data_IF_639677660942
#
_entry.id   IF_639677660942
#
_cell.length_a   1.000
_cell.length_b   1.000
_cell.length_c   1.000
_cell.angle_alpha   90.00
_cell.angle_beta   90.00
_cell.angle_gamma   90.00
#
_symmetry.space_group_name_H-M   'P 1'
#
loop_
_entity.id
_entity.type
_entity.pdbx_description
1 polymer ?
#
# COMPACT_ATOMS: atom_id res chain seq x y z
N UNK A 1 1.43 7.59 -16.97
CA UNK A 1 0.54 6.41 -16.65
C UNK A 1 -0.09 6.59 -17.56
N UNK A 2 -0.73 6.72 -19.03
CA UNK A 2 -1.85 6.32 -19.93
C UNK A 2 -2.98 5.75 -19.85
N UNK A 3 -2.89 4.88 -18.83
CA UNK A 3 -3.84 3.76 -18.84
C UNK A 3 -4.93 3.57 -17.52
N UNK A 4 -4.98 4.88 -16.38
CA UNK A 4 -5.85 5.32 -15.43
C UNK A 4 -5.26 4.76 -14.28
N UNK A 5 -6.07 4.62 -13.55
CA UNK A 5 -5.88 3.89 -11.99
C UNK A 5 -6.93 2.42 -12.02
N UNK A 6 -7.34 2.14 -12.99
CA UNK A 6 -7.82 0.82 -13.43
C UNK A 6 -6.57 -0.43 -13.32
N UNK A 7 -5.66 0.08 -14.19
CA UNK A 7 -4.75 -1.15 -14.39
C UNK A 7 -3.83 -1.29 -13.30
N UNK A 8 -3.57 -0.55 -12.56
CA UNK A 8 -2.95 -0.76 -11.12
C UNK A 8 -3.68 -1.25 -9.85
N UNK A 9 -4.99 -0.83 -10.00
CA UNK A 9 -5.70 -1.28 -8.55
C UNK A 9 -6.67 -2.15 -8.93
N UNK A 10 -5.57 -3.50 -9.91
CA UNK A 10 -5.75 -4.96 -9.35
C UNK A 10 -4.10 -5.59 -8.85
N UNK A 11 -3.10 -4.66 -8.59
CA UNK A 11 -2.00 -5.02 -8.44
C UNK A 11 -1.83 -4.29 -6.96
N UNK A 12 -2.73 -3.15 -6.94
CA UNK A 12 -2.32 -2.79 -5.13
C UNK A 12 -3.02 -3.55 -4.46
N UNK A 13 -2.38 -4.40 -3.32
CA UNK A 13 -3.04 -4.78 -1.94
C UNK A 13 -2.72 -4.33 -0.62
N UNK A 14 -1.54 -3.13 -0.82
CA UNK A 14 -1.30 -2.50 0.52
C UNK A 14 -1.20 -0.86 0.13
N UNK A 15 -1.78 0.08 0.46
CA UNK A 15 -1.63 1.42 0.13
C UNK A 15 -0.26 2.24 1.32
N UNK A 16 0.60 2.17 1.09
CA UNK A 16 1.40 3.12 2.47
C UNK A 16 0.49 4.34 2.60
N UNK A 17 0.51 4.57 4.16
CA UNK A 17 0.31 5.72 4.82
C UNK A 17 1.13 6.89 5.05
N UNK A 18 1.77 7.73 3.52
CA UNK A 18 1.98 8.60 2.77
C UNK A 18 1.27 9.97 3.64
N UNK A 19 -0.03 9.85 3.50
CA UNK A 19 -0.91 10.96 3.14
C UNK A 19 -1.23 11.67 4.89
N UNK A 20 -0.09 12.59 4.79
CA UNK A 20 -0.45 13.20 6.43
C UNK A 20 0.11 12.86 7.39
N UNK A 21 0.89 11.54 7.21
CA UNK A 21 1.69 10.92 8.30
C UNK A 21 2.77 10.44 7.86
N UNK A 22 4.16 9.69 8.72
CA UNK A 22 4.99 8.99 8.19
C UNK A 22 4.88 7.61 8.59
N UNK A 23 5.04 6.49 7.20
CA UNK A 23 5.00 5.40 7.69
C UNK A 23 5.55 4.72 9.13
N UNK A 24 4.70 3.60 10.00
CA UNK A 24 5.37 3.02 11.03
C UNK A 24 6.74 2.48 10.84
N UNK A 25 7.69 2.45 11.51
CA UNK A 25 8.83 1.62 10.97
C UNK A 25 8.58 -0.26 10.80
N UNK A 26 7.65 -0.39 11.96
CA UNK A 26 7.16 -2.20 11.56
C UNK A 26 6.48 -1.94 10.42
N UNK A 27 5.26 -1.16 9.99
CA UNK A 27 4.81 -1.29 8.98
C UNK A 27 5.75 -0.97 7.60
N UNK A 28 6.97 -0.44 7.68
CA UNK A 28 7.67 0.28 6.47
C UNK A 28 8.38 -1.93 6.72
N UNK A 29 8.91 -2.13 7.56
CA UNK A 29 9.56 -3.64 7.71
C UNK A 29 8.68 -4.45 6.27
N UNK A 30 7.72 -4.72 7.11
CA UNK A 30 6.64 -5.74 6.01
C UNK A 30 6.09 -5.33 5.04
N UNK A 31 5.93 -3.95 4.82
CA UNK A 31 5.57 -3.66 3.50
C UNK A 31 7.24 -4.08 2.51
N UNK A 32 8.21 -3.76 2.95
CA UNK A 32 9.44 -4.25 2.11
C UNK A 32 9.68 -5.61 2.21
N UNK A 33 9.39 -6.28 3.00
CA UNK A 33 9.40 -8.28 3.29
C UNK A 33 7.81 -8.72 1.91
N UNK A 34 7.46 -7.65 1.82
CA UNK A 34 5.63 -7.97 0.86
C UNK A 34 6.59 -8.00 -0.73
N UNK A 35 6.52 -6.32 -0.63
CA UNK A 35 7.18 -6.08 -2.07
C UNK A 35 8.53 -7.34 -2.26
N UNK A 36 9.25 -7.82 -1.79
CA UNK A 36 10.62 -8.80 -1.68
C UNK A 36 10.11 -9.92 -2.10
N UNK A 37 9.27 -10.22 -1.54
CA UNK A 37 8.26 -11.42 -1.78
C UNK A 37 7.38 -11.97 -2.66
N UNK A 38 6.56 -10.46 -3.74
CA UNK A 38 5.47 -10.64 -4.50
C UNK A 38 6.23 -10.99 -6.08
N UNK A 39 5.41 -11.96 -6.37
CA UNK A 39 6.62 -12.74 -7.61
C UNK A 39 7.73 -13.15 -8.02
N UNK A 40 8.09 -13.21 -6.32
CA UNK A 40 10.01 -14.34 -6.61
C UNK A 40 9.86 -14.94 -6.34
N UNK A 41 10.55 -15.87 -6.45
CA UNK A 41 10.45 -17.79 -6.95
C UNK A 41 10.90 -18.22 -5.51
N UNK A 42 10.45 -19.10 -4.59
CA UNK A 42 10.18 -19.36 -3.16
C UNK A 42 11.57 -20.01 -3.29
N UNK A 43 12.51 -20.46 -4.10
CA UNK A 43 13.75 -20.54 -3.46
C UNK A 43 14.62 -19.54 -3.08
N UNK A 44 14.63 -18.14 -3.67
CA UNK A 44 15.25 -17.01 -3.80
C UNK A 44 14.61 -16.22 -2.61
N UNK A 45 13.49 -16.33 -1.65
CA UNK A 45 12.90 -15.72 -0.72
C UNK A 45 13.71 -15.54 0.71
N UNK A 46 14.58 -16.88 0.81
CA UNK A 46 15.31 -16.61 1.97
C UNK A 46 16.54 -15.41 1.82
N UNK A 47 16.80 -15.26 0.80
CA UNK A 47 17.98 -14.73 0.07
C UNK A 47 17.79 -13.48 -0.09
N UNK A 48 16.24 -13.03 -0.39
CA UNK A 48 16.04 -11.37 -0.17
C UNK A 48 15.50 -11.23 0.72
N UNK A 49 14.70 -11.83 2.08
CA UNK A 49 14.58 -11.22 2.96
C UNK A 49 15.54 -10.87 3.84
N UNK A 50 17.08 -11.67 3.87
CA UNK A 50 17.96 -10.90 4.56
C UNK A 50 18.77 -9.56 3.70
N UNK A 51 18.30 -9.67 2.05
CA UNK A 51 19.07 -8.61 1.90
C UNK A 51 18.22 -7.46 2.50
N UNK A 52 16.89 -7.41 2.39
CA UNK A 52 15.72 -6.01 2.73
C UNK A 52 15.98 -5.87 4.41
N UNK A 53 16.21 -7.01 5.43
CA UNK A 53 16.73 -6.44 6.43
C UNK A 53 17.85 -5.79 6.44
N UNK A 54 18.99 -5.55 5.42
CA UNK A 54 19.91 -4.71 5.44
C UNK A 54 19.35 -3.51 5.08
N UNK A 55 18.28 -3.82 3.78
CA UNK A 55 17.86 -1.91 3.62
C UNK A 55 17.11 -1.49 4.12
N UNK A 56 16.86 -2.02 5.21
CA UNK A 56 15.72 -1.84 6.32
C UNK A 56 15.82 -0.47 6.98
N UNK A 57 17.41 -0.24 7.62
CA UNK A 57 17.64 0.88 8.22
C UNK A 57 17.52 2.11 7.85
N UNK A 58 18.09 1.81 6.17
CA UNK A 58 18.08 2.70 4.94
C UNK A 58 16.96 3.66 4.60
N UNK A 59 15.96 2.73 4.63
CA UNK A 59 14.71 3.10 4.35
C UNK A 59 13.91 3.74 5.52
N UNK A 60 14.38 3.28 6.81
CA UNK A 60 14.12 4.26 8.03
C UNK A 60 14.65 5.14 7.90
N UNK A 61 15.88 5.40 8.01
CA UNK A 61 16.97 6.99 7.79
C UNK A 61 15.74 7.53 6.81
N UNK A 62 15.56 7.33 5.37
CA UNK A 62 15.19 8.32 4.28
C UNK A 62 13.73 8.54 4.42
N UNK A 63 13.05 7.90 5.55
CA UNK A 63 11.68 8.39 5.79
C UNK A 63 11.74 9.23 7.02
N UNK A 64 13.04 9.36 7.95
CA UNK A 64 13.01 10.28 8.92
C UNK A 64 13.48 11.74 8.44
N UNK A 65 14.43 11.52 7.40
CA UNK A 65 15.48 12.70 6.99
C UNK A 65 14.56 13.56 5.88
N UNK A 66 13.31 12.37 5.40
CA UNK A 66 12.66 13.25 3.99
C UNK A 66 11.42 13.81 4.67
N UNK A 67 10.92 15.27 3.91
CA UNK A 67 9.50 16.22 4.10
C UNK A 67 8.54 14.84 3.85
N UNK A 68 7.28 15.35 4.52
CA UNK A 68 6.00 14.57 4.13
C UNK A 68 5.75 14.89 2.79
N UNK A 69 5.29 14.22 1.88
CA UNK A 69 4.55 15.02 0.54
C UNK A 69 3.16 15.59 0.96
N UNK A 70 2.83 16.77 0.71
CA UNK A 70 1.65 17.35 0.70
C UNK A 70 1.36 18.08 -0.31
N UNK A 71 0.26 18.21 -0.70
CA UNK A 71 -0.30 19.03 -2.01
C UNK A 71 -0.69 20.46 -1.51
N UNK A 72 -0.09 21.34 -2.30
CA UNK A 72 -0.24 22.70 -2.05
C UNK A 72 -2.05 22.72 -1.83
N UNK A 73 -2.82 23.75 -0.94
CA UNK A 73 -4.17 24.16 -1.03
C UNK A 73 -5.03 24.21 -2.69
N UNK A 74 -4.01 25.25 -3.59
CA UNK A 74 -4.65 25.11 -4.85
C UNK A 74 -4.57 23.62 -5.24
N UNK A 75 -4.12 22.71 -5.26
CA UNK A 75 -3.89 21.37 -6.21
C UNK A 75 -5.30 20.57 -5.61
N UNK A 76 -4.97 20.70 -3.69
CA UNK A 76 -6.38 20.31 -3.17
C UNK A 76 -7.70 20.48 -3.23
N UNK A 77 -7.92 21.61 -4.14
CA UNK A 77 -8.81 22.48 -4.36
C UNK A 77 -9.50 22.04 -5.58
N UNK A 78 -8.40 21.79 -6.58
CA UNK A 78 -8.70 21.84 -8.30
C UNK A 78 -9.06 19.94 -8.03
N UNK A 79 -8.27 18.97 -7.09
CA UNK A 79 -8.72 17.75 -7.03
C UNK A 79 -9.30 16.80 -6.30
N UNK A 80 -10.34 17.83 -5.78
CA UNK A 80 -11.34 17.10 -5.39
C UNK A 80 -11.77 15.46 -5.33
N UNK A 81 -11.89 14.78 -4.31
CA UNK A 81 -12.37 13.41 -4.60
C UNK A 81 -13.74 13.00 -5.03
N UNK A 82 -14.45 12.51 -5.90
CA UNK A 82 -16.25 12.26 -5.90
C UNK A 82 -16.32 11.24 -4.24
N UNK A 83 -17.09 11.78 -3.79
CA UNK A 83 -17.37 10.69 -2.84
C UNK A 83 -17.83 9.60 -3.17
N UNK A 84 -18.79 9.33 -4.25
CA UNK A 84 -18.55 7.54 -4.77
C UNK A 84 -17.64 7.48 -5.94
N UNK A 85 -16.79 7.62 -5.83
CA UNK A 85 -15.54 7.01 -6.49
C UNK A 85 -14.76 6.14 -5.63
N UNK A 86 -15.42 4.68 -7.23
CA UNK A 86 -15.12 3.65 -6.50
C UNK A 86 -13.28 3.32 -6.34
N UNK A 87 -12.32 4.11 -6.57
CA UNK A 87 -11.01 3.94 -6.65
C UNK A 87 -10.48 5.38 -5.33
N UNK A 88 -11.34 5.44 -4.84
CA UNK A 88 -11.12 6.01 -3.51
C UNK A 88 -10.76 5.36 -2.66
N UNK A 89 -9.33 4.51 -2.75
CA UNK A 89 -8.43 3.74 -1.68
C UNK A 89 -7.16 4.37 -1.17
N UNK A 90 -7.74 4.55 0.01
CA UNK A 90 -6.92 4.73 1.27
C UNK A 90 -6.07 3.98 2.35
N UNK A 91 -4.76 4.64 2.80
CA UNK A 91 -4.20 3.98 3.33
C UNK A 91 -5.04 3.92 5.21
N UNK A 92 -6.11 4.28 5.48
CA UNK A 92 -7.46 4.03 6.14
C UNK A 92 -7.90 2.52 5.92
N UNK A 93 -7.86 1.73 4.80
CA UNK A 93 -8.77 0.37 4.43
C UNK A 93 -7.53 -0.65 4.59
N UNK A 94 -6.56 -0.20 5.15
CA UNK A 94 -5.45 -1.05 5.31
C UNK A 94 -5.56 -2.04 6.44
N UNK A 95 -5.24 -3.93 6.34
CA UNK A 95 -5.25 -4.19 7.04
C UNK A 95 -4.53 -3.54 8.58
N UNK A 96 -4.75 -3.92 9.61
CA UNK A 96 -4.66 -3.54 11.25
C UNK A 96 -2.90 -4.04 10.95
N UNK A 97 -2.66 -5.47 10.64
CA UNK A 97 -1.33 -5.92 10.81
C UNK A 97 -0.72 -6.67 9.95
N UNK A 98 0.25 -5.93 8.62
CA UNK A 98 0.60 -6.65 7.78
C UNK A 98 1.13 -8.32 7.96
N UNK A 99 2.13 -8.42 9.28
CA UNK A 99 2.54 -9.95 9.13
C UNK A 99 1.45 -10.98 8.87
N UNK A 100 -0.17 -10.35 9.75
CA UNK A 100 -1.05 -11.25 9.88
C UNK A 100 -2.17 -11.55 8.66
N UNK A 101 -2.15 -10.22 8.03
CA UNK A 101 -2.78 -10.49 6.53
C UNK A 101 -1.49 -11.28 5.54
N UNK A 102 -0.13 -11.03 5.75
CA UNK A 102 0.62 -11.95 4.74
C UNK A 102 0.89 -13.45 5.10
N UNK A 103 0.51 -13.80 6.38
CA UNK A 103 0.08 -15.05 6.99
C UNK A 103 -1.36 -15.95 6.67
N UNK A 104 -1.75 -14.75 5.77
CA UNK A 104 -3.38 -15.45 6.14
C UNK A 104 -4.03 -15.46 7.06
N UNK A 105 -3.70 -14.98 8.11
CA UNK A 105 -4.80 -15.13 9.57
C UNK A 105 -5.25 -13.88 10.02
N UNK A 106 -5.43 -12.67 8.82
CA UNK A 106 -6.12 -11.65 8.95
C UNK A 106 -7.29 -11.92 8.06
N UNK A 107 -8.45 -11.72 7.99
CA UNK A 107 -9.90 -11.79 7.18
C UNK A 107 -9.56 -10.38 6.22
N UNK A 108 -9.01 -9.33 6.88
CA UNK A 108 -8.93 -7.72 6.08
C UNK A 108 -8.46 -7.84 4.84
N UNK A 109 -9.14 -8.61 3.83
CA UNK A 109 -9.17 -8.82 2.41
C UNK A 109 -10.58 -7.44 1.63
N UNK A 110 -10.62 -7.05 2.63
CA UNK A 110 -12.15 -5.79 2.60
C UNK A 110 -12.27 -4.78 1.57
N UNK A 111 -10.02 -4.46 1.08
CA UNK A 111 -9.82 -3.79 0.12
C UNK A 111 -10.23 -4.51 -1.85
N UNK A 112 -10.06 -5.43 -1.51
CA UNK A 112 -11.00 -6.67 -2.85
C UNK A 112 -12.19 -6.82 -2.55
N UNK A 113 -13.12 -6.96 -1.71
CA UNK A 113 -14.35 -6.78 -1.21
C UNK A 113 -15.10 -5.79 -1.58
N UNK A 114 -14.71 -4.57 -1.28
CA UNK A 114 -14.84 -3.58 -1.66
C UNK A 114 -15.53 -3.29 -2.97
N UNK A 115 -14.56 -3.13 -3.88
CA UNK A 115 -14.03 -3.63 -5.45
C UNK A 115 -14.68 -4.32 -5.79
N UNK A 116 -15.31 -5.82 -5.29
CA UNK A 116 -15.93 -6.86 -6.16
C UNK A 116 -17.54 -6.44 -5.70
N UNK A 117 -18.12 -5.87 -4.64
CA UNK A 117 -19.30 -5.65 -4.36
C UNK A 117 -19.36 -4.53 -5.13
N UNK A 118 -18.71 -3.44 -5.44
CA UNK A 118 -19.09 -2.08 -6.20
C UNK A 118 -19.39 -2.65 -7.99
N UNK A 119 -18.77 -3.76 -8.41
CA UNK A 119 -18.24 -4.56 -9.64
C UNK A 119 -19.31 -5.23 -9.65
N UNK A 120 -20.23 -5.69 -8.33
CA UNK A 120 -21.03 -6.57 -8.75
C UNK A 120 -22.55 -6.14 -8.42
N UNK A 121 -22.30 -4.49 -8.57
CA UNK A 121 -23.77 -4.04 -7.91
C UNK A 121 -23.97 -3.30 -9.38
N UNK A 122 -23.11 -3.09 -10.64
CA UNK A 122 -22.97 -2.27 -11.65
C UNK A 122 -23.26 -3.49 -12.89
N UNK A 123 -23.73 -4.52 -12.74
CA UNK A 123 -24.54 -5.49 -14.06
C UNK A 123 -26.01 -5.57 -13.37
#
# INVERSE_FOLDING_TARGET
MEEGPQAVAEVLKIMPPVEGRREGVSFGYWYLMFSATYGAPVFLVPFLMVLYLAAWPFRVFAMYTSKIPRWTAEVESMCQIDPDDPWDISAAQNPCSIWRWMLGMDKAHTMLDKKRQSLSMGK
#
